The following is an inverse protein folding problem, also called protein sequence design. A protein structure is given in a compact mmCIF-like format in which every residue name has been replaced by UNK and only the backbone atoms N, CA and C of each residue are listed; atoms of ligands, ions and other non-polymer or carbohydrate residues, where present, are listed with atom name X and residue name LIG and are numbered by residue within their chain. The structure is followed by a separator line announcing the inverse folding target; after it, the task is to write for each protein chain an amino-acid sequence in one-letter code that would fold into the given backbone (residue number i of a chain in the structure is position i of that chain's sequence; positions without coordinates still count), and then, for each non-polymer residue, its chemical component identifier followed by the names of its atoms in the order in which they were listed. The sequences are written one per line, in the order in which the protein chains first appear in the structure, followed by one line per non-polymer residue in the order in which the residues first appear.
data_IF_643420700509
#
_entry.id   IF_643420700509
#
_cell.length_a   1.000
_cell.length_b   1.000
_cell.length_c   1.000
_cell.angle_alpha   90.00
_cell.angle_beta   90.00
_cell.angle_gamma   90.00
#
_symmetry.space_group_name_H-M   'P 1'
#
loop_
_entity.id
_entity.type
_entity.pdbx_description
1 polymer ?
#
# COMPACT_ATOMS: atom_id res chain seq x y z
N UNK A 1 -24.48 23.91 -29.91
CA UNK A 1 -24.08 22.98 -29.37
C UNK A 1 -22.57 22.65 -28.84
N UNK A 2 -21.90 23.06 -28.03
CA UNK A 2 -20.79 22.58 -27.65
C UNK A 2 -20.13 21.78 -26.31
N UNK A 3 -20.35 20.77 -25.77
CA UNK A 3 -20.53 20.14 -24.96
C UNK A 3 -18.78 19.66 -24.80
N UNK A 4 -18.34 20.03 -24.41
CA UNK A 4 -16.68 20.02 -23.78
C UNK A 4 -16.94 19.63 -22.61
N UNK A 5 -16.96 18.73 -22.15
CA UNK A 5 -16.62 18.60 -20.83
C UNK A 5 -15.41 17.28 -20.67
N UNK A 6 -14.34 17.82 -20.54
CA UNK A 6 -13.28 17.01 -20.28
C UNK A 6 -12.34 18.10 -19.62
N UNK A 7 -12.76 18.34 -17.84
CA UNK A 7 -11.90 19.27 -17.25
C UNK A 7 -10.96 18.45 -16.77
N UNK A 8 -9.62 19.41 -17.57
CA UNK A 8 -8.47 18.86 -17.62
C UNK A 8 -7.97 19.56 -15.86
N UNK A 9 -7.54 18.67 -15.15
CA UNK A 9 -6.70 19.45 -13.99
C UNK A 9 -5.17 19.13 -13.85
N UNK A 10 -5.25 21.11 -14.06
CA UNK A 10 -4.14 21.24 -14.09
C UNK A 10 -2.97 20.81 -12.94
N UNK A 11 -2.14 20.33 -12.76
CA UNK A 11 -1.28 19.88 -11.11
C UNK A 11 0.01 20.24 -12.12
N UNK A 12 0.61 21.38 -11.15
CA UNK A 12 2.18 22.03 -11.84
C UNK A 12 2.73 21.63 -10.33
N UNK A 13 3.85 20.34 -11.42
CA UNK A 13 4.86 19.44 -10.45
C UNK A 13 5.94 19.65 -11.10
N UNK A 14 6.84 19.59 -10.65
CA UNK A 14 8.49 19.51 -11.64
C UNK A 14 8.90 18.59 -11.18
N UNK A 15 9.18 17.90 -12.72
CA UNK A 15 9.52 16.95 -12.79
C UNK A 15 10.83 16.66 -12.10
N UNK A 16 11.47 15.41 -11.77
CA UNK A 16 13.09 15.54 -11.15
C UNK A 16 14.12 15.79 -12.28
N UNK A 17 13.41 15.63 -13.38
CA UNK A 17 14.24 16.03 -14.72
C UNK A 17 14.30 17.31 -15.28
N UNK A 18 13.76 18.40 -14.41
CA UNK A 18 13.51 19.83 -14.22
C UNK A 18 12.34 20.82 -14.88
N UNK A 19 11.86 19.46 -16.10
CA UNK A 19 11.07 19.93 -16.96
C UNK A 19 9.72 20.15 -16.28
N UNK A 20 9.18 21.01 -16.65
CA UNK A 20 7.85 21.37 -15.70
C UNK A 20 6.76 20.27 -16.96
N UNK A 21 5.82 19.89 -16.06
CA UNK A 21 4.66 19.46 -16.80
C UNK A 21 3.50 20.33 -16.82
N UNK A 22 3.20 20.43 -18.32
CA UNK A 22 1.57 21.40 -18.30
C UNK A 22 0.25 20.69 -18.40
N UNK A 23 0.50 19.64 -18.30
CA UNK A 23 -0.95 18.61 -18.19
C UNK A 23 -0.69 17.67 -18.13
N UNK A 24 -1.92 16.89 -17.30
CA UNK A 24 -1.62 15.41 -16.89
C UNK A 24 -2.83 15.10 -17.28
N UNK A 25 -3.19 14.03 -17.74
CA UNK A 25 -5.08 13.64 -18.45
C UNK A 25 -5.00 12.50 -17.39
N UNK A 26 -6.02 12.26 -16.58
CA UNK A 26 -6.53 11.27 -15.54
C UNK A 26 -7.97 11.01 -16.11
N UNK A 27 -8.02 9.15 -15.94
CA UNK A 27 -9.23 8.71 -16.09
C UNK A 27 -10.38 9.22 -14.91
N UNK A 28 -11.59 9.07 -14.73
CA UNK A 28 -12.50 9.87 -13.88
C UNK A 28 -12.30 9.72 -12.49
N UNK A 29 -11.99 8.41 -12.52
CA UNK A 29 -11.87 7.27 -10.99
C UNK A 29 -10.26 7.62 -10.11
N UNK A 30 -9.75 7.51 -11.05
CA UNK A 30 -8.11 8.06 -10.21
C UNK A 30 -8.37 9.66 -9.93
N UNK A 31 -8.84 10.73 -11.12
CA UNK A 31 -9.15 11.85 -10.29
C UNK A 31 -10.37 11.92 -8.84
N UNK A 32 -10.94 11.10 -9.17
CA UNK A 32 -11.92 10.83 -7.66
C UNK A 32 -11.18 10.30 -6.56
N UNK A 33 -10.42 9.13 -6.90
CA UNK A 33 -9.72 9.12 -5.65
C UNK A 33 -8.51 9.95 -4.96
N UNK A 34 -7.84 10.67 -6.21
CA UNK A 34 -7.04 11.78 -5.37
C UNK A 34 -7.80 12.80 -4.83
N UNK A 35 -8.60 12.94 -5.13
CA UNK A 35 -9.69 14.03 -4.06
C UNK A 35 -10.13 13.58 -3.38
N UNK A 36 -10.60 12.13 -3.02
CA UNK A 36 -10.78 12.03 -1.33
C UNK A 36 -9.44 11.56 -0.78
N UNK A 37 -8.32 11.30 -1.15
CA UNK A 37 -7.13 11.37 -0.68
C UNK A 37 -6.65 12.22 0.14
N UNK A 38 -6.63 13.26 -0.88
CA UNK A 38 -5.90 14.57 -0.45
C UNK A 38 -7.18 15.52 0.33
N UNK A 39 -8.64 15.14 0.57
CA UNK A 39 -9.27 15.49 1.71
C UNK A 39 -8.71 15.10 2.94
N UNK A 40 -9.08 13.71 3.03
CA UNK A 40 -8.70 12.98 3.85
C UNK A 40 -7.28 13.60 4.82
N UNK A 41 -6.22 13.75 4.19
CA UNK A 41 -5.27 13.97 4.28
C UNK A 41 -4.86 15.31 5.13
N UNK A 42 -5.55 16.25 4.32
CA UNK A 42 -6.12 17.59 4.75
C UNK A 42 -6.91 17.96 6.24
N UNK A 43 -7.31 16.81 6.05
CA UNK A 43 -8.90 16.77 6.98
C UNK A 43 -8.33 16.49 8.69
N UNK A 44 -7.56 15.60 8.57
CA UNK A 44 -6.54 14.86 9.76
C UNK A 44 -5.11 15.07 9.96
N UNK A 45 -4.92 16.35 9.50
CA UNK A 45 -3.22 16.42 9.39
C UNK A 45 -2.30 15.86 8.84
N UNK A 46 -2.68 14.94 7.98
CA UNK A 46 -1.73 13.83 8.01
C UNK A 46 -0.62 14.29 6.65
N UNK A 47 0.76 14.34 6.75
CA UNK A 47 1.96 14.86 5.78
C UNK A 47 1.79 13.24 5.15
N UNK A 48 1.81 14.16 3.69
CA UNK A 48 2.14 12.85 2.74
C UNK A 48 3.53 12.74 2.55
N UNK A 49 4.28 11.60 2.74
CA UNK A 49 5.68 11.19 2.38
C UNK A 49 5.75 10.65 1.13
N UNK A 50 6.90 11.04 0.23
CA UNK A 50 6.73 10.24 -1.02
C UNK A 50 8.41 9.77 -1.33
N UNK A 51 8.47 8.76 -2.06
CA UNK A 51 10.17 8.07 -1.74
C UNK A 51 10.48 8.56 -3.18
N UNK A 52 11.80 9.29 -2.69
CA UNK A 52 13.02 9.86 -3.61
C UNK A 52 13.05 9.41 -4.80
N UNK A 53 13.48 9.89 -5.93
CA UNK A 53 13.42 9.31 -7.54
C UNK A 53 15.04 8.75 -7.02
N UNK A 54 15.66 7.63 -7.75
CA UNK A 54 16.43 6.55 -7.80
C UNK A 54 16.69 6.39 -6.20
N UNK A 55 16.04 6.13 -5.25
CA UNK A 55 16.54 5.48 -3.86
C UNK A 55 15.98 4.57 -3.97
N UNK A 56 16.55 3.21 -3.74
CA UNK A 56 16.15 1.89 -3.65
C UNK A 56 15.99 1.59 -2.24
N UNK A 57 16.29 2.34 -1.40
CA UNK A 57 16.52 2.38 0.34
C UNK A 57 15.36 3.20 0.72
N UNK A 58 14.94 3.81 0.58
CA UNK A 58 13.53 4.69 0.86
C UNK A 58 12.28 3.44 0.73
N UNK A 59 12.16 2.16 0.32
CA UNK A 59 11.13 1.51 0.68
C UNK A 59 11.24 -0.11 0.57
N UNK A 60 12.73 -0.56 1.54
CA UNK A 60 13.25 -1.98 1.49
C UNK A 60 12.40 -3.01 2.25
N UNK A 61 11.82 -2.70 2.86
CA UNK A 61 10.98 -3.12 4.39
C UNK A 61 9.57 -3.32 3.56
N UNK A 62 8.80 -2.93 2.80
CA UNK A 62 7.46 -2.69 1.84
C UNK A 62 8.15 -3.73 0.80
N UNK A 63 9.40 -3.74 0.21
CA UNK A 63 9.13 -4.35 -1.08
C UNK A 63 9.42 -5.95 -0.82
N UNK A 64 10.23 -5.91 0.35
CA UNK A 64 10.54 -7.10 1.01
C UNK A 64 9.36 -7.75 1.98
N UNK A 65 8.38 -7.47 1.85
CA UNK A 65 7.26 -7.78 2.63
C UNK A 65 6.34 -8.46 1.67
N UNK A 66 5.97 -7.60 0.38
CA UNK A 66 5.60 -7.59 -1.05
C UNK A 66 5.94 -9.08 -2.12
N UNK A 67 7.31 -9.00 -1.66
CA UNK A 67 8.16 -10.11 -2.64
C UNK A 67 8.22 -11.39 -1.31
N UNK A 68 8.12 -11.59 -0.22
CA UNK A 68 7.62 -12.60 0.33
C UNK A 68 6.19 -13.19 0.17
N UNK A 69 5.16 -12.24 0.29
CA UNK A 69 3.74 -12.28 0.46
C UNK A 69 3.60 -13.27 -1.25
N UNK A 70 4.39 -12.47 -2.22
CA UNK A 70 4.11 -13.09 -3.54
C UNK A 70 4.94 -14.89 -3.62
N UNK A 71 5.77 -14.61 -3.54
CA UNK A 71 6.81 -15.96 -3.41
C UNK A 71 6.32 -17.02 -2.23
N UNK A 72 5.59 -16.86 -1.14
CA UNK A 72 5.12 -17.89 0.24
C UNK A 72 3.90 -17.91 -0.28
N UNK A 73 2.87 -16.93 -0.24
CA UNK A 73 1.89 -17.20 -0.07
C UNK A 73 1.07 -17.46 -2.00
N UNK A 74 0.82 -16.62 -2.86
CA UNK A 74 0.89 -16.63 -4.06
C UNK A 74 0.86 -17.61 -5.16
N UNK A 75 2.21 -17.74 -5.33
CA UNK A 75 3.34 -18.35 -5.72
C UNK A 75 3.19 -20.03 -5.69
N UNK A 76 3.21 -20.37 -4.11
CA UNK A 76 3.13 -21.16 -4.12
C UNK A 76 1.36 -22.51 -4.31
N UNK A 77 0.48 -21.31 -4.43
CA UNK A 77 -0.91 -22.11 -4.95
C UNK A 77 -1.37 -21.93 -6.23
N UNK A 78 -0.58 -22.23 -7.11
CA UNK A 78 -0.59 -22.17 -8.64
C UNK A 78 -1.98 -22.48 -9.09
N UNK A 79 -3.13 -23.51 -8.29
CA UNK A 79 -4.29 -23.73 -8.85
C UNK A 79 -5.34 -22.72 -9.11
N UNK A 80 -6.52 -23.75 -9.42
CA UNK A 80 -7.88 -22.44 -9.71
C UNK A 80 -8.13 -22.36 -8.30
N UNK A 81 -8.21 -21.22 -7.61
CA UNK A 81 -8.50 -20.82 -6.43
C UNK A 81 -9.78 -19.69 -6.63
N UNK A 82 -10.93 -20.04 -5.61
CA UNK A 82 -12.27 -18.88 -5.81
C UNK A 82 -11.43 -17.44 -5.01
N UNK A 83 -11.86 -16.45 -5.70
CA UNK A 83 -11.86 -15.26 -4.82
C UNK A 83 -11.84 -15.26 -3.15
N UNK A 84 -12.56 -15.59 -2.59
CA UNK A 84 -12.83 -15.52 -1.09
C UNK A 84 -11.98 -16.77 -0.27
N UNK A 85 -11.28 -17.58 -0.99
CA UNK A 85 -10.30 -19.12 -0.94
C UNK A 85 -9.22 -17.99 -0.68
N UNK A 86 -8.80 -16.93 -1.71
CA UNK A 86 -7.43 -16.35 -1.73
C UNK A 86 -7.56 -15.19 -0.96
N UNK A 87 -8.32 -14.64 -0.61
CA UNK A 87 -8.75 -13.74 0.97
C UNK A 87 -8.22 -14.32 1.88
N UNK A 88 -9.11 -15.81 2.49
CA UNK A 88 -8.77 -16.12 3.30
C UNK A 88 -7.06 -16.58 3.82
N UNK A 89 -6.21 -17.38 2.72
CA UNK A 89 -5.16 -17.34 2.01
C UNK A 89 -4.11 -15.91 2.52
N UNK A 90 -4.63 -15.04 1.27
CA UNK A 90 -3.60 -14.02 2.49
C UNK A 90 -3.91 -13.05 3.72
N UNK A 91 -5.32 -13.23 4.44
CA UNK A 91 -5.31 -13.48 5.37
C UNK A 91 -4.95 -14.13 6.48
N UNK A 92 -4.94 -15.54 5.89
CA UNK A 92 -4.02 -16.19 6.85
C UNK A 92 -2.41 -15.87 6.62
N UNK A 93 -1.75 -15.97 5.96
CA UNK A 93 -0.61 -15.53 6.11
C UNK A 93 0.05 -14.00 6.47
N UNK A 94 -1.09 -12.93 6.56
CA UNK A 94 -0.88 -11.76 6.75
C UNK A 94 -0.84 -11.90 8.98
N UNK A 95 -1.75 -12.84 9.11
CA UNK A 95 -1.34 -12.91 10.73
C UNK A 95 -0.32 -13.87 11.12
N UNK A 96 -0.30 -14.74 10.29
CA UNK A 96 1.03 -15.34 10.34
C UNK A 96 2.64 -14.34 10.24
N UNK A 97 2.91 -13.66 9.36
CA UNK A 97 3.63 -12.56 9.15
C UNK A 97 3.21 -11.68 10.79
N UNK A 98 2.45 -11.27 11.18
CA UNK A 98 2.80 -10.17 11.83
C UNK A 98 2.78 -10.96 13.23
N UNK A 99 1.94 -12.40 13.81
CA UNK A 99 1.85 -12.99 15.24
C UNK A 99 2.92 -13.42 15.55
N UNK A 100 3.15 -14.61 14.14
CA UNK A 100 4.11 -16.02 14.96
C UNK A 100 5.62 -16.01 14.22
N UNK A 101 5.70 -14.86 13.27
CA UNK A 101 6.96 -14.54 12.54
C UNK A 101 7.91 -13.62 12.90
N UNK A 102 9.36 -13.99 13.63
CA UNK A 102 10.29 -13.63 14.69
C UNK A 102 10.81 -12.70 13.09
N UNK A 103 11.42 -11.03 13.38
CA UNK A 103 12.18 -10.33 13.03
C UNK A 103 13.56 -10.27 13.10
N UNK A 104 14.56 -10.78 13.09
CA UNK A 104 16.11 -10.53 12.71
C UNK A 104 16.21 -9.02 13.15
N UNK A 105 16.10 -8.00 12.55
CA UNK A 105 15.66 -6.77 12.38
C UNK A 105 14.72 -6.13 13.66
N UNK A 106 14.21 -6.35 14.36
CA UNK A 106 13.53 -6.37 15.46
C UNK A 106 13.90 -7.53 16.85
N UNK A 107 14.80 -7.32 16.59
CA UNK A 107 15.60 -8.02 17.78
C UNK A 107 14.53 -9.74 18.03
N UNK A 108 14.75 -10.29 16.80
CA UNK A 108 14.06 -11.56 17.41
C UNK A 108 12.27 -11.59 17.56
N UNK A 109 11.91 -10.81 17.51
CA UNK A 109 10.16 -10.57 17.75
C UNK A 109 8.91 -10.42 16.37
N UNK A 110 8.34 -10.64 17.10
CA UNK A 110 7.32 -10.53 15.95
C UNK A 110 6.30 -9.10 15.93
N UNK A 111 5.99 -8.94 14.54
CA UNK A 111 5.71 -7.48 14.53
C UNK A 111 4.83 -7.07 15.14
N UNK A 112 3.73 -7.70 16.05
CA UNK A 112 2.97 -7.39 16.77
C UNK A 112 3.33 -7.50 18.01
N UNK A 113 4.38 -8.04 18.73
CA UNK A 113 5.07 -7.72 19.84
C UNK A 113 6.10 -6.27 20.01
N UNK A 114 6.93 -6.49 18.85
CA UNK A 114 7.65 -5.35 18.78
C UNK A 114 6.67 -3.59 18.58
N UNK A 115 5.48 -4.19 18.68
CA UNK A 115 4.60 -2.63 17.89
C UNK A 115 3.83 -2.53 19.72
N UNK A 116 3.92 -3.96 20.42
CA UNK A 116 3.48 -3.28 21.65
C UNK A 116 4.09 -2.98 22.80
N UNK A 117 5.64 -3.02 22.52
CA UNK A 117 6.36 -2.54 22.87
C UNK A 117 6.50 -0.65 22.50
N UNK A 118 5.67 -0.32 21.15
CA UNK A 118 5.49 1.20 20.72
C UNK A 118 4.60 1.22 21.95
N UNK A 119 3.61 0.78 22.32
CA UNK A 119 1.94 1.07 22.57
C UNK A 119 1.11 0.59 21.64
N UNK A 120 1.70 0.90 20.52
CA UNK A 120 0.85 0.08 19.13
C UNK A 120 0.14 -1.38 19.12
N UNK A 121 -1.19 -1.14 19.22
CA UNK A 121 -1.58 -2.86 19.15
C UNK A 121 -1.92 -2.85 17.58
N UNK A 122 -1.40 -4.32 16.40
CA UNK A 122 -1.52 -4.86 16.02
C UNK A 122 -3.15 -5.59 16.13
N UNK A 123 -3.99 -5.42 15.26
CA UNK A 123 -5.53 -6.46 15.60
C UNK A 123 -5.11 -7.68 14.10
N UNK A 124 -5.16 -8.94 15.21
CA UNK A 124 -5.14 -10.25 14.34
C UNK A 124 -6.91 -10.15 13.37
N UNK A 125 -6.70 -10.09 11.98
CA UNK A 125 -7.75 -10.10 10.66
C UNK A 125 -8.27 -11.29 11.34
N UNK A 126 -9.37 -11.58 11.41
CA UNK A 126 -10.38 -12.41 11.36
C UNK A 126 -10.48 -13.05 9.71
N UNK A 127 -10.32 -13.93 10.25
CA UNK A 127 -9.97 -15.22 8.73
C UNK A 127 -11.15 -15.86 8.76
N UNK A 128 -12.07 -15.36 7.93
CA UNK A 128 -13.84 -15.84 7.44
C UNK A 128 -13.58 -17.01 6.68
N UNK A 129 -14.12 -18.24 7.90
CA UNK A 129 -14.05 -19.68 7.24
C UNK A 129 -15.45 -19.57 6.22
N UNK A 130 -15.15 -20.17 5.20
CA UNK A 130 -16.59 -20.43 4.64
C UNK A 130 -17.48 -21.61 4.96
#
# INVERSE_FOLDING_TARGET
MSNRIGSSTIYTSILPTGNKLHSVKLSKEAKHRLRVIDYYLKSHDITQYFARPHTPKDKPRVENLIGKLQQECLDEYRGYVTLPERAQQITKWINDYHFFRPHQALDYLTPAEFCDTLGLTIHRRKVSTM
#
